data_IF_739653698631
#
_entry.id   IF_739653698631
#
_cell.length_a   1.000
_cell.length_b   1.000
_cell.length_c   1.000
_cell.angle_alpha   90.00
_cell.angle_beta   90.00
_cell.angle_gamma   90.00
#
_symmetry.space_group_name_H-M   'P 1'
#
loop_
_entity.id
_entity.type
_entity.pdbx_description
1 polymer ?
#
# COMPACT_ATOMS: atom_id res chain seq x y z
N UNK A 1 33.54 12.43 -25.29
CA UNK A 1 32.97 11.40 -24.40
C UNK A 1 32.69 12.29 -23.23
N UNK A 2 34.06 13.04 -22.53
CA UNK A 2 34.12 13.83 -21.54
C UNK A 2 33.34 14.99 -21.33
N UNK A 3 33.13 15.77 -22.81
CA UNK A 3 31.95 17.29 -22.71
C UNK A 3 30.45 16.41 -22.57
N UNK A 4 30.04 14.92 -23.46
CA UNK A 4 28.65 14.73 -23.47
C UNK A 4 28.64 13.94 -21.69
N UNK A 5 29.52 13.56 -20.79
CA UNK A 5 29.44 13.37 -19.39
C UNK A 5 29.09 14.75 -18.65
N UNK A 6 29.51 15.38 -19.21
CA UNK A 6 29.67 17.09 -18.27
C UNK A 6 28.05 17.92 -18.24
N UNK A 7 27.60 17.68 -19.78
CA UNK A 7 26.23 18.44 -20.17
C UNK A 7 25.29 17.29 -19.36
N UNK A 8 25.39 15.78 -19.30
CA UNK A 8 24.42 15.39 -18.46
C UNK A 8 24.29 16.02 -17.16
N UNK A 9 25.08 15.98 -16.75
CA UNK A 9 25.48 16.48 -14.67
C UNK A 9 24.99 17.24 -14.83
N UNK A 10 25.46 18.52 -15.60
CA UNK A 10 24.23 19.79 -15.33
C UNK A 10 23.26 20.10 -15.13
N UNK A 11 22.59 18.93 -16.49
CA UNK A 11 21.19 19.01 -16.80
C UNK A 11 20.33 18.22 -15.51
N UNK A 12 20.96 17.16 -14.85
CA UNK A 12 21.30 16.14 -13.63
C UNK A 12 20.87 17.13 -12.42
N UNK A 13 21.51 18.12 -12.10
CA UNK A 13 22.06 18.81 -10.98
C UNK A 13 20.58 20.60 -11.16
N UNK A 14 20.44 20.23 -12.77
CA UNK A 14 19.21 21.50 -12.63
C UNK A 14 17.77 21.20 -12.28
N UNK A 15 17.70 19.51 -12.91
CA UNK A 15 16.74 19.06 -12.49
C UNK A 15 16.53 18.80 -10.81
N UNK A 16 16.98 18.48 -10.22
CA UNK A 16 17.12 18.11 -8.82
C UNK A 16 17.12 19.45 -8.30
N UNK A 17 17.47 20.84 -8.41
CA UNK A 17 17.08 21.64 -8.21
C UNK A 17 16.20 21.95 -8.32
N UNK A 18 15.47 22.18 -9.44
CA UNK A 18 13.99 22.29 -10.15
C UNK A 18 12.91 21.65 -9.21
N UNK A 19 12.90 20.42 -8.63
CA UNK A 19 12.55 19.48 -7.79
C UNK A 19 12.52 19.90 -6.46
N UNK A 20 13.48 20.31 -5.57
CA UNK A 20 13.83 21.07 -4.43
C UNK A 20 12.80 22.49 -4.61
N UNK A 21 13.16 23.25 -5.31
CA UNK A 21 12.25 24.21 -5.66
C UNK A 21 11.14 24.66 -5.94
N UNK A 22 10.21 23.42 -6.30
CA UNK A 22 9.01 23.29 -6.18
C UNK A 22 8.11 22.77 -4.78
N UNK A 23 9.12 22.55 -3.58
CA UNK A 23 8.66 21.86 -2.30
C UNK A 23 8.22 22.87 -1.73
N UNK A 24 6.74 22.84 -1.32
CA UNK A 24 6.39 24.19 -0.21
C UNK A 24 7.04 24.27 1.02
N UNK A 25 7.51 25.18 1.34
CA UNK A 25 8.15 24.81 2.61
C UNK A 25 7.62 24.81 3.82
N UNK A 26 5.92 24.76 3.63
CA UNK A 26 5.19 24.15 5.04
C UNK A 26 4.27 23.30 4.50
N UNK A 27 3.14 22.46 5.21
CA UNK A 27 2.35 21.78 5.17
C UNK A 27 3.21 20.52 4.44
N UNK A 28 3.06 19.52 3.67
CA UNK A 28 3.24 18.06 2.99
C UNK A 28 4.46 17.82 3.31
N UNK A 29 5.59 18.70 3.39
CA UNK A 29 6.84 19.25 3.21
C UNK A 29 8.02 19.05 4.61
N UNK A 30 6.99 19.80 5.26
CA UNK A 30 7.34 20.20 7.15
C UNK A 30 7.86 18.81 8.07
N UNK A 31 8.64 19.19 8.08
CA UNK A 31 9.58 17.75 8.84
C UNK A 31 10.37 16.62 8.09
N UNK A 32 10.19 16.55 6.61
CA UNK A 32 10.86 15.86 5.55
C UNK A 32 11.99 16.00 5.44
N UNK A 33 12.41 15.08 5.65
CA UNK A 33 14.41 15.26 4.53
C UNK A 33 14.63 13.42 4.15
N UNK A 34 14.15 14.15 2.79
CA UNK A 34 14.28 12.60 1.96
C UNK A 34 15.51 12.94 0.69
N UNK A 35 16.14 12.48 0.26
CA UNK A 35 16.99 12.27 -1.12
C UNK A 35 16.13 12.66 -1.96
N UNK A 36 16.76 13.95 -2.73
CA UNK A 36 15.81 14.14 -4.16
C UNK A 36 16.84 13.61 -5.40
N UNK A 37 15.94 12.81 -6.17
CA UNK A 37 16.30 11.96 -7.46
C UNK A 37 16.03 13.34 -8.44
N UNK A 38 17.40 13.33 -9.48
CA UNK A 38 16.83 14.22 -10.61
C UNK A 38 15.88 13.67 -11.60
N UNK A 39 15.65 12.12 -11.33
CA UNK A 39 14.91 11.64 -12.38
C UNK A 39 13.91 10.85 -11.96
N UNK A 40 13.04 9.93 -12.71
CA UNK A 40 11.75 9.42 -12.13
C UNK A 40 12.42 7.72 -12.22
N UNK A 41 12.00 7.03 -11.08
CA UNK A 41 12.47 5.93 -11.34
C UNK A 41 11.65 5.29 -12.09
N UNK A 42 13.58 4.45 -12.90
CA UNK A 42 12.67 3.67 -14.13
C UNK A 42 12.53 2.68 -14.16
N UNK A 43 11.01 1.72 -14.54
CA UNK A 43 10.82 0.80 -14.24
C UNK A 43 11.07 -0.43 -15.57
N UNK A 44 10.83 0.34 -17.19
CA UNK A 44 11.16 -0.78 -17.97
C UNK A 44 9.70 -1.19 -18.68
N UNK A 45 9.17 -1.23 -19.78
CA UNK A 45 8.03 -1.71 -20.00
C UNK A 45 6.93 -2.71 -19.83
N UNK A 46 7.94 -4.05 -19.42
CA UNK A 46 7.50 -4.86 -19.27
C UNK A 46 6.96 -4.73 -17.81
N UNK A 47 7.91 -4.13 -16.50
CA UNK A 47 7.09 -3.89 -15.61
C UNK A 47 6.11 -2.74 -15.13
N UNK A 48 5.89 -2.17 -16.10
CA UNK A 48 4.95 -1.21 -15.91
C UNK A 48 3.67 -1.92 -16.44
N UNK A 49 3.67 -1.88 -17.26
CA UNK A 49 2.48 -3.14 -18.13
C UNK A 49 1.99 -4.23 -16.42
N UNK A 50 2.94 -4.76 -16.30
CA UNK A 50 2.52 -5.44 -14.98
C UNK A 50 1.56 -4.75 -14.14
N UNK A 51 2.43 -3.77 -13.76
CA UNK A 51 1.58 -2.95 -12.74
C UNK A 51 0.45 -2.39 -12.84
N UNK A 52 0.33 -2.12 -14.63
CA UNK A 52 -1.13 -1.50 -14.90
C UNK A 52 -2.10 -2.55 -14.98
N UNK A 53 -2.07 -4.06 -14.66
CA UNK A 53 -2.97 -4.52 -14.81
C UNK A 53 -3.02 -5.13 -13.69
N UNK A 54 -2.23 -4.97 -12.64
CA UNK A 54 -1.94 -5.72 -11.33
C UNK A 54 -3.35 -5.38 -10.88
N UNK A 55 -4.26 -4.13 -10.76
CA UNK A 55 -5.09 -3.28 -10.31
C UNK A 55 -6.54 -4.24 -10.32
N UNK A 56 -6.83 -4.47 -11.16
CA UNK A 56 -7.95 -5.65 -11.77
C UNK A 56 -7.99 -6.87 -10.77
N UNK A 57 -6.60 -7.49 -10.61
CA UNK A 57 -6.23 -8.60 -10.47
C UNK A 57 -6.73 -8.38 -8.46
N UNK A 58 -6.18 -7.56 -7.90
CA UNK A 58 -6.41 -6.84 -6.60
C UNK A 58 -7.83 -6.69 -6.13
N UNK A 59 -8.20 -5.74 -6.89
CA UNK A 59 -9.85 -5.83 -7.16
C UNK A 59 -10.59 -7.27 -6.93
N UNK A 60 -10.55 -8.15 -7.91
CA UNK A 60 -10.60 -9.41 -8.00
C UNK A 60 -10.84 -9.97 -6.28
N UNK A 61 -9.73 -9.86 -6.16
CA UNK A 61 -9.21 -10.83 -4.93
C UNK A 61 -9.73 -9.67 -3.48
N UNK A 62 -10.22 -8.17 -3.57
CA UNK A 62 -10.81 -8.05 -2.77
C UNK A 62 -12.04 -8.58 -2.66
N UNK A 63 -12.78 -8.64 -4.18
CA UNK A 63 -14.11 -9.48 -4.20
C UNK A 63 -14.41 -10.50 -3.72
N UNK A 64 -13.17 -11.40 -3.90
CA UNK A 64 -13.13 -13.06 -3.33
C UNK A 64 -12.97 -13.20 -2.09
N UNK A 65 -12.29 -12.26 -1.28
CA UNK A 65 -12.11 -12.05 0.32
C UNK A 65 -13.16 -11.86 0.65
N UNK A 66 -14.30 -10.47 0.54
CA UNK A 66 -15.66 -10.39 0.77
C UNK A 66 -16.59 -11.65 0.78
N UNK A 67 -16.94 -11.95 -0.27
CA UNK A 67 -17.40 -13.17 -0.47
C UNK A 67 -17.32 -14.70 0.52
N UNK A 68 -15.67 -14.76 0.75
CA UNK A 68 -15.18 -15.88 1.54
C UNK A 68 -15.76 -15.61 2.54
N UNK A 69 -15.53 -14.14 3.70
CA UNK A 69 -16.01 -14.20 4.36
C UNK A 69 -17.17 -14.75 4.69
N UNK A 70 -18.19 -13.70 3.80
CA UNK A 70 -19.80 -14.12 4.12
C UNK A 70 -20.17 -15.51 3.71
N UNK A 71 -19.60 -16.53 3.04
CA UNK A 71 -19.85 -17.67 3.18
C UNK A 71 -19.30 -18.65 4.01
N UNK A 72 -18.29 -18.33 4.83
CA UNK A 72 -18.04 -18.75 6.11
C UNK A 72 -18.95 -18.27 7.03
N UNK A 73 -19.67 -17.28 7.18
CA UNK A 73 -20.40 -16.91 8.25
C UNK A 73 -22.38 -17.62 7.91
N UNK A 74 -22.42 -17.95 6.73
CA UNK A 74 -23.41 -18.37 6.25
C UNK A 74 -23.21 -20.04 6.40
N UNK A 75 -21.98 -20.76 6.44
CA UNK A 75 -21.41 -22.20 6.71
C UNK A 75 -21.28 -22.55 5.37
N UNK A 76 -21.40 -22.19 4.07
CA UNK A 76 -21.14 -22.58 2.68
C UNK A 76 -19.40 -22.63 2.31
N UNK A 77 -18.75 -22.31 3.25
CA UNK A 77 -17.18 -21.95 3.38
C UNK A 77 -16.81 -22.40 4.86
N UNK A 78 -15.67 -23.15 5.45
CA UNK A 78 -15.40 -23.38 6.54
C UNK A 78 -15.33 -21.99 7.82
N UNK A 79 -15.97 -22.47 8.28
CA UNK A 79 -16.35 -21.55 9.68
C UNK A 79 -15.11 -20.81 10.46
N UNK A 80 -14.28 -21.86 10.60
CA UNK A 80 -13.42 -20.48 11.21
C UNK A 80 -12.08 -19.79 10.25
N UNK A 81 -12.53 -19.43 8.95
CA UNK A 81 -12.24 -18.43 8.41
C UNK A 81 -12.88 -17.00 9.04
N UNK A 82 -14.59 -17.00 9.56
CA UNK A 82 -15.14 -16.25 9.39
C UNK A 82 -14.28 -15.83 11.35
N UNK A 83 -14.42 -16.93 12.03
CA UNK A 83 -13.88 -17.19 13.33
C UNK A 83 -12.38 -16.13 13.61
N UNK A 84 -12.03 -16.36 12.23
CA UNK A 84 -10.32 -16.12 12.91
C UNK A 84 -9.71 -14.33 12.37
N UNK A 85 -10.79 -14.15 11.56
CA UNK A 85 -10.80 -12.69 10.89
C UNK A 85 -12.05 -11.96 11.81
N UNK A 86 -12.14 -12.15 12.39
CA UNK A 86 -13.14 -11.82 13.93
C UNK A 86 -12.40 -11.45 15.13
N UNK A 87 -11.50 -11.76 15.18
CA UNK A 87 -10.45 -12.49 16.62
C UNK A 87 -10.15 -10.86 16.66
N UNK A 88 -10.08 -10.97 17.98
CA UNK A 88 -10.01 -9.17 19.07
C UNK A 88 -10.81 -7.74 18.71
N UNK A 89 -12.04 -8.03 17.53
CA UNK A 89 -12.54 -7.26 17.28
C UNK A 89 -13.93 -6.73 17.92
N UNK A 90 -14.48 -6.19 18.14
CA UNK A 90 -15.80 -5.49 18.97
C UNK A 90 -16.50 -6.14 17.99
N UNK A 91 -18.07 -6.62 18.96
CA UNK A 91 -19.18 -7.34 18.48
C UNK A 91 -19.98 -5.92 17.35
N UNK A 92 -19.81 -4.77 18.08
CA UNK A 92 -20.61 -3.50 17.41
C UNK A 92 -19.70 -3.75 15.53
N UNK A 93 -18.96 -3.40 15.73
CA UNK A 93 -17.90 -3.59 14.33
C UNK A 93 -18.27 -4.91 13.42
N UNK A 94 -17.85 -5.74 13.68
CA UNK A 94 -18.71 -7.03 13.46
C UNK A 94 -20.13 -7.05 12.76
N UNK A 95 -21.23 -6.15 13.51
CA UNK A 95 -22.13 -6.79 13.20
C UNK A 95 -22.65 -5.65 12.04
N UNK A 96 -21.52 -4.82 12.24
CA UNK A 96 -21.68 -3.57 10.58
C UNK A 96 -20.97 -4.40 9.57
N UNK A 97 -19.95 -4.85 9.30
CA UNK A 97 -19.32 -5.44 8.76
C UNK A 97 -19.98 -6.87 7.68
N UNK A 98 -20.94 -7.33 8.88
CA UNK A 98 -21.99 -8.08 7.97
C UNK A 98 -23.13 -7.50 8.08
N UNK A 99 -23.37 -6.45 8.08
CA UNK A 99 -24.99 -5.76 7.54
C UNK A 99 -24.86 -5.79 5.86
N UNK A 100 -26.35 -5.97 5.62
CA UNK A 100 -27.26 -5.46 4.24
C UNK A 100 -26.05 -4.43 3.72
N UNK A 101 -26.68 -3.73 4.43
CA UNK A 101 -25.96 -1.95 3.66
C UNK A 101 -24.51 -1.87 2.99
N UNK A 102 -23.61 -2.67 4.17
CA UNK A 102 -22.40 -2.72 3.53
C UNK A 102 -21.96 -4.10 2.90
N UNK A 103 -22.67 -5.06 2.56
CA UNK A 103 -22.37 -6.23 1.62
C UNK A 103 -21.74 -6.63 0.49
N UNK A 104 -21.87 -5.60 -0.74
CA UNK A 104 -20.75 -5.54 -1.25
C UNK A 104 -20.22 -4.36 -1.76
N UNK A 105 -19.88 -3.51 -0.53
CA UNK A 105 -18.71 -2.44 -0.55
C UNK A 105 -17.20 -3.06 -0.30
N UNK A 106 -16.41 -2.23 -1.39
CA UNK A 106 -15.00 -2.55 -1.14
C UNK A 106 -14.34 -1.31 -0.52
N UNK A 107 -12.74 -1.51 -0.36
CA UNK A 107 -12.06 -0.33 -0.36
C UNK A 107 -12.07 0.35 -1.80
N UNK A 108 -12.20 1.75 -1.95
CA UNK A 108 -12.17 2.30 -3.50
C UNK A 108 -10.71 2.57 -3.70
N UNK A 109 -9.63 2.68 -2.56
CA UNK A 109 -8.01 2.53 -2.83
C UNK A 109 -7.14 1.45 -2.65
N UNK A 110 -6.74 1.09 -3.49
CA UNK A 110 -5.84 -0.47 -3.29
C UNK A 110 -4.43 0.31 -3.34
N UNK A 111 -3.44 -0.05 -2.32
CA UNK A 111 -2.17 0.19 -2.52
C UNK A 111 -1.35 -0.98 -1.69
N UNK A 112 -1.23 -2.40 -2.88
CA UNK A 112 0.26 -2.81 -2.41
C UNK A 112 1.42 -2.41 -2.26
N UNK A 113 2.30 -3.00 -1.42
CA UNK A 113 3.56 -2.39 -1.05
C UNK A 113 4.29 -3.72 -1.91
N UNK A 114 4.81 -3.25 -2.31
CA UNK A 114 5.66 -4.62 -3.68
C UNK A 114 7.15 -4.10 -3.60
N UNK A 115 8.02 -5.29 -3.52
CA UNK A 115 9.63 -5.40 -3.59
C UNK A 115 9.78 -6.22 -5.34
N UNK A 116 10.78 -5.06 -5.46
CA UNK A 116 11.65 -6.04 -6.66
C UNK A 116 12.45 -6.62 -6.38
N UNK A 117 12.54 -7.97 -6.91
CA UNK A 117 13.23 -9.21 -6.25
C UNK A 117 13.74 -9.91 -7.63
N UNK A 118 14.76 -11.13 -7.31
CA UNK A 118 15.49 -11.76 -8.41
C UNK A 118 14.14 -12.37 -8.88
N UNK A 119 13.42 -12.90 -8.67
CA UNK A 119 12.24 -13.82 -9.29
C UNK A 119 10.77 -12.82 -9.26
N UNK A 120 11.36 -12.01 -9.46
CA UNK A 120 9.75 -10.70 -10.06
C UNK A 120 9.34 -9.87 -8.89
N UNK A 121 8.23 -9.41 -9.00
CA UNK A 121 7.56 -8.79 -7.86
C UNK A 121 6.62 -9.68 -6.72
N UNK A 122 7.14 -9.07 -5.48
CA UNK A 122 6.51 -9.38 -3.71
C UNK A 122 6.10 -8.69 -3.59
N UNK A 123 4.71 -9.14 -3.09
CA UNK A 123 4.07 -8.07 -2.21
C UNK A 123 4.30 -8.75 -0.60
N UNK A 124 4.32 -7.21 0.04
CA UNK A 124 4.64 -7.77 1.50
C UNK A 124 3.42 -6.94 2.18
N UNK A 125 2.39 -6.32 1.38
CA UNK A 125 0.90 -5.67 2.18
C UNK A 125 -0.19 -5.27 1.42
N UNK A 126 -0.88 -5.27 1.47
CA UNK A 126 -2.20 -4.43 1.09
C UNK A 126 -2.98 -3.23 2.25
N UNK A 127 -2.48 -2.09 1.54
CA UNK A 127 -3.37 -1.54 2.15
C UNK A 127 -4.46 -0.71 1.66
N UNK A 128 -5.87 -0.38 2.62
CA UNK A 128 -7.34 -0.14 2.12
C UNK A 128 -7.42 1.23 2.48
N UNK A 129 -6.29 1.99 3.53
CA UNK A 129 -6.62 3.65 3.97
C UNK A 129 -5.12 4.08 3.48
N UNK A 130 -4.35 3.99 2.21
CA UNK A 130 -2.74 4.47 2.71
C UNK A 130 -3.00 5.79 2.37
N UNK A 131 -1.80 6.09 3.24
CA UNK A 131 -1.23 7.44 3.30
C UNK A 131 0.08 7.70 1.66
N UNK A 132 0.41 8.31 1.61
CA UNK A 132 1.61 9.16 0.58
C UNK A 132 0.67 9.37 -0.80
N UNK A 133 -0.68 9.49 -0.66
CA UNK A 133 -1.63 9.85 -1.93
C UNK A 133 -1.14 11.22 -2.62
N UNK A 134 -1.48 12.37 -1.88
CA UNK A 134 -0.92 13.47 -1.86
C UNK A 134 1.36 13.17 -2.37
N UNK A 135 1.61 13.12 -1.46
CA UNK A 135 3.41 12.35 -1.96
C UNK A 135 3.46 12.43 -3.64
N UNK A 136 2.41 11.46 -3.59
CA UNK A 136 2.72 10.83 -4.87
C UNK A 136 2.26 11.82 -6.28
N UNK A 137 1.00 12.27 -5.61
CA UNK A 137 0.39 13.54 -6.73
C UNK A 137 1.28 14.37 -6.61
N UNK A 138 2.18 15.37 -6.15
CA UNK A 138 2.62 15.91 -6.00
C UNK A 138 4.19 15.78 -6.61
N UNK A 139 4.71 14.44 -6.73
CA UNK A 139 6.20 14.27 -7.36
C UNK A 139 5.40 13.91 -8.69
N UNK A 140 4.26 13.42 -8.92
CA UNK A 140 3.78 12.95 -10.74
C UNK A 140 3.60 14.28 -11.48
N UNK A 141 3.36 15.20 -10.61
CA UNK A 141 2.92 17.01 -11.13
C UNK A 141 4.82 17.26 -11.18
N UNK A 142 5.16 17.14 -10.66
CA UNK A 142 6.29 17.94 -10.10
C UNK A 142 7.78 17.52 -11.52
N UNK A 143 7.66 15.74 -11.21
CA UNK A 143 8.45 15.60 -12.63
C UNK A 143 7.83 14.96 -13.68
N UNK A 144 6.77 15.43 -14.28
CA UNK A 144 6.43 15.59 -15.69
C UNK A 144 6.39 17.00 -16.27
N UNK A 145 6.62 17.72 -15.32
CA UNK A 145 7.22 19.32 -15.68
C UNK A 145 8.68 19.72 -15.23
N UNK A 146 9.40 18.49 -15.38
CA UNK A 146 11.39 18.99 -15.07
C UNK A 146 11.37 19.72 -16.50
N UNK A 147 12.40 20.37 -16.08
CA UNK A 147 13.06 21.37 -17.08
C UNK A 147 13.83 19.83 -17.78
N UNK A 148 14.04 20.37 -19.22
CA UNK A 148 14.84 19.27 -20.37
C UNK A 148 15.99 19.86 -20.64
N UNK A 149 17.03 19.07 -20.42
CA UNK A 149 18.23 19.05 -21.07
C UNK A 149 18.18 19.63 -22.67
N UNK A 150 18.73 21.34 -22.56
CA UNK A 150 18.80 21.39 -24.39
C UNK A 150 19.70 20.73 -25.04
N UNK A 151 19.30 20.19 -26.33
CA UNK A 151 19.98 19.69 -26.59
C UNK A 151 20.66 20.59 -27.71
N UNK A 152 21.99 20.76 -27.87
CA UNK A 152 22.53 21.47 -28.49
C UNK A 152 21.94 21.27 -30.07
N UNK A 153 21.30 22.19 -30.58
CA UNK A 153 21.01 22.03 -31.83
C UNK A 153 21.37 21.96 -32.87
N UNK A 154 22.32 20.33 -33.16
CA UNK A 154 22.75 20.32 -34.70
C UNK A 154 21.70 20.23 -35.25
N UNK A 155 21.23 21.08 -36.30
CA UNK A 155 20.11 21.31 -37.15
C UNK A 155 20.68 20.17 -38.24
N UNK A 156 19.99 18.63 -38.11
CA UNK A 156 19.56 18.30 -39.58
C UNK A 156 18.52 17.83 -40.07
N UNK A 157 18.30 18.06 -41.15
CA UNK A 157 16.95 18.23 -41.78
C UNK A 157 16.44 17.45 -42.13
N UNK A 158 14.68 17.13 -41.81
CA UNK A 158 14.15 15.89 -42.14
C UNK A 158 14.28 14.30 -41.27
N UNK A 159 13.08 14.31 -39.82
CA UNK A 159 12.64 13.32 -40.04
C UNK A 159 11.36 13.57 -39.28
N UNK A 160 9.89 13.35 -39.40
CA UNK A 160 8.97 13.73 -38.70
C UNK A 160 8.96 13.60 -37.38
N UNK A 161 8.34 14.88 -37.13
CA UNK A 161 8.49 15.37 -35.17
C UNK A 161 7.35 14.07 -34.78
N UNK A 162 8.60 13.47 -33.93
CA UNK A 162 8.54 12.57 -32.89
C UNK A 162 7.83 13.52 -31.28
N UNK A 163 6.65 13.53 -30.98
CA UNK A 163 5.44 14.17 -30.42
C UNK A 163 6.61 14.38 -28.83
N UNK A 164 6.37 15.52 -27.97
CA UNK A 164 6.90 15.81 -27.04
C UNK A 164 7.45 14.54 -26.22
N UNK A 165 8.66 15.04 -26.01
CA UNK A 165 9.54 14.10 -24.84
C UNK A 165 9.62 14.44 -23.68
N UNK A 166 8.21 14.74 -22.47
CA UNK A 166 8.39 15.12 -21.32
C UNK A 166 8.48 13.29 -20.96
N UNK A 167 9.28 13.49 -19.85
CA UNK A 167 9.20 12.54 -19.24
C UNK A 167 7.71 11.85 -18.40
N UNK A 168 7.38 10.85 -19.17
CA UNK A 168 6.44 10.35 -19.13
C UNK A 168 6.29 9.39 -17.54
N UNK A 169 5.70 10.23 -16.29
CA UNK A 169 5.37 9.18 -15.28
C UNK A 169 4.12 8.33 -15.66
N UNK A 170 4.36 7.27 -15.08
CA UNK A 170 3.23 6.37 -14.90
C UNK A 170 1.71 7.38 -14.25
N UNK A 171 0.76 7.14 -14.86
CA UNK A 171 -0.39 7.84 -14.51
C UNK A 171 -0.69 9.76 -14.63
N UNK A 172 0.49 9.79 -15.30
CA UNK A 172 0.79 11.17 -15.93
C UNK A 172 0.57 12.18 -14.54
N UNK A 173 0.71 13.55 -14.76
CA UNK A 173 0.51 14.44 -13.87
C UNK A 173 -0.17 14.65 -12.72
N UNK A 174 -1.42 14.40 -13.04
CA UNK A 174 -2.92 14.55 -12.67
C UNK A 174 -3.23 12.94 -12.13
N UNK A 175 -3.02 12.00 -12.71
CA UNK A 175 -3.30 10.27 -12.36
C UNK A 175 -3.91 10.28 -11.27
N UNK A 176 -2.82 11.04 -9.85
CA UNK A 176 -3.22 10.26 -8.39
C UNK A 176 -4.86 10.90 -8.69
N UNK A 177 -4.41 12.79 -8.57
CA UNK A 177 -5.78 13.40 -8.05
C UNK A 177 -7.24 13.21 -8.62
N UNK A 178 -7.57 12.65 -10.00
CA UNK A 178 -8.13 12.51 -11.28
C UNK A 178 -8.66 10.83 -10.36
N UNK A 179 -7.57 10.19 -9.89
CA UNK A 179 -8.24 8.94 -9.41
C UNK A 179 -9.04 9.05 -7.83
N UNK A 180 -8.16 9.94 -6.96
CA UNK A 180 -8.61 10.09 -5.90
C UNK A 180 -10.17 10.51 -5.98
N UNK A 181 -10.41 11.50 -6.55
CA UNK A 181 -11.51 12.37 -7.16
C UNK A 181 -12.77 11.36 -7.41
N UNK A 182 -12.47 10.58 -8.59
CA UNK A 182 -13.11 9.58 -9.18
C UNK A 182 -13.83 8.39 -8.27
N UNK A 183 -12.92 8.33 -7.04
CA UNK A 183 -14.11 7.35 -6.16
C UNK A 183 -15.22 7.62 -5.21
N UNK A 184 -15.45 9.03 -5.55
CA UNK A 184 -16.83 9.59 -4.74
C UNK A 184 -17.76 9.77 -5.48
N UNK A 185 -17.56 9.73 -7.07
CA UNK A 185 -18.61 9.82 -7.61
C UNK A 185 -19.39 11.53 -7.75
N UNK A 186 -20.55 11.30 -7.48
CA UNK A 186 -21.58 12.50 -7.81
C UNK A 186 -21.61 13.20 -6.01
N UNK A 187 -20.79 12.49 -5.48
CA UNK A 187 -20.86 13.43 -4.17
C UNK A 187 -21.14 15.05 -3.90
N UNK A 188 -21.82 15.68 -3.61
CA UNK A 188 -21.72 17.07 -3.37
C UNK A 188 -20.57 17.98 -2.58
N UNK A 189 -20.16 17.36 -1.55
CA UNK A 189 -18.79 17.25 -0.83
C UNK A 189 -18.24 16.39 -0.43
N UNK A 190 -16.74 16.14 0.13
CA UNK A 190 -16.04 14.88 0.40
C UNK A 190 -15.46 15.03 1.84
N UNK A 191 -15.75 14.93 2.89
CA UNK A 191 -15.15 14.92 3.72
C UNK A 191 -14.16 14.23 4.29
N UNK A 192 -12.87 14.48 4.43
CA UNK A 192 -11.88 13.75 4.53
C UNK A 192 -11.65 13.35 6.25
N UNK A 193 -12.04 12.63 7.02
CA UNK A 193 -12.10 12.37 8.30
C UNK A 193 -10.66 12.08 9.18
N UNK A 194 -9.97 12.51 9.90
CA UNK A 194 -8.66 11.77 9.90
C UNK A 194 -8.48 12.03 11.29
N UNK A 195 -8.13 10.76 11.97
CA UNK A 195 -7.88 10.96 13.06
C UNK A 195 -6.70 11.25 13.61
N UNK A 196 -6.32 11.35 15.43
CA UNK A 196 -4.85 12.21 15.59
C UNK A 196 -3.83 10.90 15.21
N UNK A 197 -3.97 9.36 15.28
CA UNK A 197 -2.79 8.46 15.23
C UNK A 197 -2.51 8.42 13.77
N UNK A 198 -3.66 9.41 12.52
CA UNK A 198 -2.76 9.64 11.18
C UNK A 198 -2.88 11.13 10.90
N UNK A 199 -2.37 11.83 12.05
CA UNK A 199 -2.32 13.58 12.36
C UNK A 199 -1.48 13.71 11.44
N UNK A 200 0.06 12.85 11.00
CA UNK A 200 1.08 13.11 10.32
C UNK A 200 0.79 13.52 8.40
N UNK A 201 -0.56 12.95 8.32
CA UNK A 201 -1.29 12.96 6.82
C UNK A 201 -2.39 14.15 6.96
N UNK A 202 -2.21 14.96 8.14
CA UNK A 202 -3.50 16.02 7.32
C UNK A 202 -2.99 17.45 6.60
N UNK A 203 -1.26 17.40 6.64
CA UNK A 203 -0.92 18.33 5.90
C UNK A 203 -0.94 17.84 3.91
N UNK A 204 -0.54 16.81 3.94
CA UNK A 204 -0.68 15.61 2.85
C UNK A 204 -2.34 16.21 1.95
N UNK A 205 -3.22 15.51 2.82
CA UNK A 205 -4.67 15.34 2.66
C UNK A 205 -5.27 16.93 2.26
N UNK A 206 -4.51 17.95 2.97
CA UNK A 206 -5.03 19.64 2.86
C UNK A 206 -4.55 19.55 1.77
N UNK A 207 -3.32 19.88 1.11
CA UNK A 207 -2.80 19.95 0.11
C UNK A 207 -3.46 19.25 -1.01
N UNK A 208 -3.84 17.73 -1.07
CA UNK A 208 -4.53 16.83 -2.25
C UNK A 208 -6.36 17.62 -2.76
N UNK A 209 -6.93 18.39 -1.24
CA UNK A 209 -7.53 18.87 -0.94
C UNK A 209 -7.16 20.09 -2.28
N UNK A 210 -6.81 21.14 -1.88
CA UNK A 210 -6.76 22.62 -2.67
C UNK A 210 -6.16 22.35 -3.71
N UNK A 211 -5.83 20.96 -4.50
CA UNK A 211 -5.32 20.81 -5.67
C UNK A 211 -6.56 20.15 -6.58
N UNK A 212 -7.67 19.64 -6.11
CA UNK A 212 -8.93 19.07 -6.19
C UNK A 212 -9.84 20.00 -6.70
N UNK A 213 -10.18 20.82 -5.44
CA UNK A 213 -11.13 21.89 -5.78
C UNK A 213 -11.55 22.06 -4.60
N UNK A 214 -10.74 22.83 -3.49
CA UNK A 214 -11.03 23.41 -1.58
C UNK A 214 -12.37 23.65 -1.11
N UNK A 215 -13.72 23.88 -2.02
CA UNK A 215 -14.84 23.78 -2.30
C UNK A 215 -15.67 22.65 -1.80
N UNK A 216 -15.58 21.48 -2.43
CA UNK A 216 -15.86 20.24 -2.78
C UNK A 216 -15.28 19.47 -1.44
N UNK A 217 -13.41 19.43 -1.44
CA UNK A 217 -13.24 18.61 -0.38
C UNK A 217 -12.29 19.12 0.69
N UNK A 218 -13.03 18.85 2.17
CA UNK A 218 -12.94 19.22 3.40
C UNK A 218 -12.20 17.98 4.15
N UNK A 219 -10.90 18.86 4.96
CA UNK A 219 -10.25 17.96 5.95
C UNK A 219 -10.96 18.72 6.87
N UNK A 220 -11.71 17.19 7.64
CA UNK A 220 -12.32 17.29 8.98
C UNK A 220 -11.37 16.67 10.51
N UNK A 221 -11.76 17.05 11.56
CA UNK A 221 -11.06 16.52 12.44
C UNK A 221 -12.13 15.15 13.12
N UNK A 222 -11.73 14.11 13.93
CA UNK A 222 -12.60 13.13 14.27
C UNK A 222 -13.86 13.19 15.36
N UNK A 223 -14.04 14.65 15.79
CA UNK A 223 -15.21 14.92 16.51
C UNK A 223 -15.84 15.29 15.25
N UNK A 224 -15.94 15.24 13.79
CA UNK A 224 -16.70 16.12 13.18
C UNK A 224 -17.91 15.62 12.65
N UNK A 225 -19.18 15.70 12.86
CA UNK A 225 -20.18 14.90 13.01
C UNK A 225 -21.47 15.35 11.97
N UNK A 226 -21.23 17.10 11.54
CA UNK A 226 -22.33 17.45 10.18
C UNK A 226 -22.09 17.28 8.84
N UNK A 227 -22.68 15.88 8.62
CA UNK A 227 -22.71 15.83 7.81
C UNK A 227 -24.72 15.82 6.71
N UNK A 228 -24.63 16.58 5.87
CA UNK A 228 -25.88 15.96 4.94
C UNK A 228 -26.08 14.94 4.04
N UNK A 229 -26.90 14.59 3.76
CA UNK A 229 -27.84 13.45 2.62
C UNK A 229 -26.50 13.78 1.27
N UNK A 230 -26.30 13.04 0.93
CA UNK A 230 -25.68 13.27 -0.49
C UNK A 230 -23.79 13.80 -0.32
N UNK A 231 -23.51 13.98 0.75
CA UNK A 231 -22.14 13.92 0.95
C UNK A 231 -21.28 12.62 1.02
N UNK A 232 -20.08 12.24 0.81
CA UNK A 232 -19.28 11.73 1.26
C UNK A 232 -18.27 11.72 2.03
N UNK A 233 -17.75 10.81 2.86
CA UNK A 233 -16.76 10.22 3.82
C UNK A 233 -15.48 9.84 3.38
N UNK A 234 -14.62 10.14 3.46
CA UNK A 234 -13.46 9.54 2.96
C UNK A 234 -12.55 9.18 4.29
N UNK A 235 -12.83 7.80 5.08
CA UNK A 235 -12.50 7.46 5.85
C UNK A 235 -10.84 7.03 6.10
N UNK A 236 -10.25 8.31 6.44
CA UNK A 236 -8.57 8.34 6.74
C UNK A 236 -7.80 8.32 8.03
N UNK A 237 -8.54 6.80 8.76
CA UNK A 237 -8.08 6.56 9.94
C UNK A 237 -8.55 4.62 9.90
N UNK A 238 -7.92 4.08 10.59
CA UNK A 238 -7.79 2.66 10.36
C UNK A 238 -9.24 2.07 11.66
N UNK A 239 -9.79 0.73 11.54
CA UNK A 239 -10.46 0.37 12.21
C UNK A 239 -10.38 -0.08 13.90
N UNK A 240 -8.97 -0.36 13.60
CA UNK A 240 -8.55 0.09 15.52
C UNK A 240 -8.56 1.00 15.86
N UNK A 241 -8.52 2.31 15.36
CA UNK A 241 -8.20 4.13 15.96
C UNK A 241 -9.36 4.21 16.46
N UNK A 242 -10.67 3.32 16.67
CA UNK A 242 -12.03 4.35 16.80
C UNK A 242 -12.49 4.55 18.03
N UNK A 243 -11.57 4.10 18.67
CA UNK A 243 -11.83 4.95 20.05
C UNK A 243 -11.19 6.67 20.14
N UNK A 244 -10.49 6.83 19.36
CA UNK A 244 -10.26 8.55 18.78
C UNK A 244 -11.19 8.62 17.76
N UNK A 245 -12.00 8.10 17.19
CA UNK A 245 -12.31 8.98 16.30
C UNK A 245 -14.61 8.64 16.73
N UNK A 246 -14.84 9.70 18.04
CA UNK A 246 -15.93 9.58 18.38
C UNK A 246 -17.50 9.52 17.89
N UNK A 247 -17.16 10.22 16.74
CA UNK A 247 -18.32 9.98 16.34
C UNK A 247 -18.49 8.94 14.88
N UNK A 248 -17.30 8.31 14.80
CA UNK A 248 -17.66 7.20 13.91
C UNK A 248 -18.45 6.29 13.71
N UNK A 249 -19.25 6.38 14.75
CA UNK A 249 -20.84 5.42 15.43
C UNK A 249 -21.90 6.24 14.62
N UNK A 250 -21.81 7.26 14.29
CA UNK A 250 -23.03 8.58 13.39
C UNK A 250 -22.70 7.86 11.88
N UNK A 251 -21.17 8.64 11.74
CA UNK A 251 -20.81 8.42 10.18
C UNK A 251 -21.21 6.71 9.45
N UNK A 252 -21.19 5.66 10.44
CA UNK A 252 -21.10 4.24 9.69
C UNK A 252 -23.09 3.93 10.22
N UNK A 253 -23.09 5.02 10.81
CA UNK A 253 -24.90 4.93 10.69
C UNK A 253 -25.85 6.10 9.61
N UNK A 254 -24.87 6.51 9.05
CA UNK A 254 -25.71 7.83 7.83
C UNK A 254 -25.32 6.90 6.68
N UNK A 255 -23.85 6.34 6.43
CA UNK A 255 -23.59 5.46 5.37
C UNK A 255 -24.94 4.42 5.60
N UNK A 256 -24.81 3.29 6.76
CA UNK A 256 -25.85 2.14 6.92
C UNK A 256 -26.81 2.72 6.49
N UNK A 257 -27.61 4.01 6.26
CA UNK A 257 -29.05 4.30 5.93
C UNK A 257 -28.93 5.15 4.52
N UNK A 258 -27.95 4.51 3.70
CA UNK A 258 -27.81 5.45 2.68
C UNK A 258 -27.66 6.87 2.58
N UNK A 259 -27.53 7.79 3.64
CA UNK A 259 -27.34 9.30 3.18
C UNK A 259 -26.25 9.61 3.24
N UNK A 260 -25.11 8.98 3.48
CA UNK A 260 -24.06 9.44 2.80
C UNK A 260 -22.95 8.24 2.12
N UNK A 261 -22.38 8.58 1.26
CA UNK A 261 -21.11 7.43 1.00
C UNK A 261 -19.96 7.17 2.39
N UNK A 262 -19.59 6.44 2.10
CA UNK A 262 -18.29 5.97 2.90
C UNK A 262 -17.10 5.39 2.39
N UNK A 263 -16.60 5.67 2.49
CA UNK A 263 -15.00 4.88 1.92
C UNK A 263 -13.67 5.04 2.51
N UNK A 264 -12.77 3.95 3.33
CA UNK A 264 -13.03 2.47 2.96
C UNK A 264 -14.41 2.29 3.80
N UNK A 265 -15.15 1.11 3.56
CA UNK A 265 -16.30 0.63 4.34
C UNK A 265 -15.96 0.12 5.40
N UNK A 266 -16.56 -0.01 6.85
CA UNK A 266 -16.56 -0.39 8.42
C UNK A 266 -16.16 -1.99 7.86
N UNK A 267 -15.42 -2.50 7.43
CA UNK A 267 -14.98 -3.87 7.23
C UNK A 267 -13.47 -3.87 7.59
N UNK A 268 -13.38 -4.86 8.63
CA UNK A 268 -12.05 -4.78 8.89
C UNK A 268 -11.22 -5.78 8.73
N UNK A 269 -12.04 -6.72 7.49
CA UNK A 269 -11.63 -8.21 7.15
C UNK A 269 -10.39 -7.47 6.10
N UNK A 270 -10.50 -6.04 5.38
CA UNK A 270 -10.10 -5.50 4.53
C UNK A 270 -8.46 -4.63 5.22
N UNK A 271 -8.19 -4.56 6.12
CA UNK A 271 -7.51 -4.34 6.98
C UNK A 271 -6.48 -5.31 7.74
N UNK A 272 -6.56 -6.65 7.04
CA UNK A 272 -5.94 -7.75 7.26
C UNK A 272 -4.98 -8.25 6.88
N UNK A 273 -3.80 -8.33 7.08
CA UNK A 273 -2.19 -9.36 6.72
C UNK A 273 -2.93 -10.76 6.33
N UNK A 274 -3.49 -10.95 7.65
CA UNK A 274 -3.91 -12.50 7.13
C UNK A 274 -4.94 -13.21 5.96
N UNK A 275 -5.01 -12.10 5.34
CA UNK A 275 -5.63 -12.54 3.80
C UNK A 275 -4.59 -13.00 2.99
N UNK A 276 -3.30 -12.75 3.30
CA UNK A 276 -2.26 -13.73 2.08
C UNK A 276 -2.39 -15.29 3.08
N UNK A 277 -2.50 -15.19 4.41
CA UNK A 277 -2.42 -16.52 4.61
C UNK A 277 -3.66 -17.70 4.14
N UNK A 278 -5.04 -16.85 4.23
CA UNK A 278 -6.08 -17.40 3.41
C UNK A 278 -5.50 -17.98 2.17
N UNK A 279 -5.10 -16.85 1.53
CA UNK A 279 -5.39 -17.44 -0.24
C UNK A 279 -4.15 -18.95 -0.28
N UNK A 280 -3.01 -19.13 0.86
CA UNK A 280 -1.83 -20.17 0.78
C UNK A 280 -2.56 -21.55 1.50
N UNK A 281 -3.97 -20.81 2.42
CA UNK A 281 -4.15 -21.89 2.72
C UNK A 281 -5.22 -23.34 1.96
N UNK A 282 -4.35 -24.86 1.84
CA UNK A 282 -4.58 -26.05 1.01
C UNK A 282 -6.15 -25.86 0.83
N UNK A 283 -6.96 -26.02 1.51
CA UNK A 283 -8.20 -26.36 2.28
C UNK A 283 -9.13 -25.16 1.28
N UNK A 284 -9.18 -24.06 1.09
CA UNK A 284 -9.45 -22.36 0.38
C UNK A 284 -9.23 -22.89 -1.15
N UNK A 285 -7.58 -23.66 -1.88
CA UNK A 285 -7.41 -23.10 -3.15
C UNK A 285 -8.55 -23.14 -4.16
N UNK A 286 -9.47 -24.46 -3.67
CA UNK A 286 -10.82 -24.66 -4.74
C UNK A 286 -11.53 -23.36 -4.80
N UNK A 287 -11.85 -23.03 -4.10
CA UNK A 287 -12.72 -21.44 -3.43
C UNK A 287 -11.90 -20.31 -4.30
N UNK A 288 -10.59 -20.12 -3.82
CA UNK A 288 -9.88 -19.25 -4.95
C UNK A 288 -10.15 -19.12 -6.20
N UNK A 289 -9.58 -20.51 -6.57
CA UNK A 289 -9.64 -20.78 -8.14
C UNK A 289 -11.28 -20.41 -8.82
N UNK A 290 -11.52 -21.08 -8.17
CA UNK A 290 -13.42 -20.54 -8.88
C UNK A 290 -13.71 -19.16 -9.05
N UNK A 291 -13.03 -18.16 -7.66
CA UNK A 291 -13.85 -16.96 -7.47
C UNK A 291 -12.60 -15.71 -8.07
N UNK A 292 -11.72 -16.66 -8.66
CA UNK A 292 -10.37 -15.47 -9.37
C UNK A 292 -10.11 -16.01 -10.59
N UNK A 293 -10.66 -17.21 -11.22
CA UNK A 293 -10.33 -17.80 -12.56
C UNK A 293 -8.69 -17.86 -12.67
N UNK A 294 -8.26 -19.61 -13.00
CA UNK A 294 -7.13 -19.63 -12.91
C UNK A 294 -5.60 -18.72 -13.36
N UNK A 295 -6.10 -17.80 -13.74
CA UNK A 295 -5.16 -16.41 -14.69
C UNK A 295 -4.50 -15.92 -13.47
N UNK A 296 -5.76 -15.22 -12.40
CA UNK A 296 -5.64 -14.15 -11.51
C UNK A 296 -5.30 -15.19 -10.29
N UNK A 297 -5.55 -16.18 -9.94
CA UNK A 297 -4.77 -17.16 -9.39
C UNK A 297 -3.58 -17.44 -8.31
N UNK A 298 -3.32 -18.35 -10.63
CA UNK A 298 -2.05 -17.94 -10.50
C UNK A 298 -0.92 -17.00 -10.52
N UNK A 299 -1.41 -15.50 -10.77
CA UNK A 299 -0.75 -14.13 -10.43
C UNK A 299 -0.91 -13.89 -9.22
N UNK A 300 -1.36 -14.04 -8.11
CA UNK A 300 -1.37 -14.14 -7.02
C UNK A 300 -0.48 -14.79 -5.89
N UNK A 301 -0.12 -16.24 -6.55
CA UNK A 301 0.43 -17.00 -5.63
C UNK A 301 1.62 -16.59 -6.37
N UNK A 302 2.01 -16.16 -7.48
CA UNK A 302 3.26 -16.23 -7.98
C UNK A 302 3.69 -14.53 -6.76
N UNK A 303 3.10 -13.51 -6.85
CA UNK A 303 3.01 -12.29 -6.13
C UNK A 303 3.23 -12.32 -4.28
N UNK A 304 2.51 -13.01 -3.91
CA UNK A 304 2.34 -12.93 -2.50
C UNK A 304 3.20 -13.97 -1.57
N UNK A 305 4.57 -13.57 -1.22
CA UNK A 305 5.34 -14.92 -0.66
C UNK A 305 4.22 -15.58 0.46
N UNK A 306 4.75 -17.00 0.25
CA UNK A 306 4.10 -18.13 1.62
C UNK A 306 3.90 -17.34 2.67
N UNK A 307 2.41 -17.59 3.30
CA UNK A 307 2.44 -16.67 4.46
C UNK A 307 1.20 -17.81 5.03
N UNK A 308 1.41 -17.90 6.61
CA UNK A 308 1.04 -18.64 7.52
C UNK A 308 0.16 -17.84 8.20
N UNK A 309 -0.82 -18.34 8.97
CA UNK A 309 -1.52 -17.93 10.16
C UNK A 309 -0.97 -18.70 11.42
N UNK A 310 -0.26 -17.87 12.14
CA UNK A 310 0.28 -18.55 13.58
C UNK A 310 -1.18 -19.12 14.20
N UNK A 311 -1.50 -19.97 14.02
CA UNK A 311 -2.56 -20.66 15.11
C UNK A 311 -2.32 -21.69 16.12
N UNK A 312 -2.14 -21.20 17.40
CA UNK A 312 -2.11 -22.26 18.28
C UNK A 312 -2.43 -23.46 18.18
N UNK A 313 -3.74 -23.97 17.91
CA UNK A 313 -4.69 -24.76 17.67
C UNK A 313 -3.89 -25.96 17.26
N UNK A 314 -4.10 -27.38 18.31
CA UNK A 314 -2.98 -28.38 17.93
C UNK A 314 -2.91 -29.16 16.70
N UNK A 315 -2.13 -29.42 15.89
CA UNK A 315 -2.54 -30.22 14.61
C UNK A 315 -2.66 -31.52 14.81
N UNK A 316 -3.37 -31.84 13.67
CA UNK A 316 -4.08 -33.28 13.69
C UNK A 316 -2.84 -34.54 13.95
N UNK A 317 -2.44 -35.59 14.24
CA UNK A 317 -1.45 -36.42 14.50
C UNK A 317 -0.89 -36.72 13.11
N UNK A 318 0.12 -36.63 12.95
CA UNK A 318 1.42 -36.93 12.05
C UNK A 318 1.38 -35.52 10.76
N UNK A 319 0.44 -34.59 11.14
CA UNK A 319 -0.12 -33.11 10.32
C UNK A 319 1.88 -32.39 11.01
N UNK A 320 1.98 -31.79 9.44
CA UNK A 320 3.42 -30.60 9.67
C UNK A 320 2.81 -29.24 9.39
N UNK A 321 3.01 -28.19 9.58
CA UNK A 321 2.73 -27.04 9.05
C UNK A 321 3.60 -26.82 7.97
N UNK A 322 3.13 -26.57 6.45
CA UNK A 322 3.22 -26.92 5.28
C UNK A 322 4.69 -25.87 4.87
N UNK A 323 5.47 -26.67 4.27
CA UNK A 323 6.85 -25.74 3.77
C UNK A 323 7.47 -25.71 5.12
N UNK A 324 7.66 -25.77 6.49
CA UNK A 324 8.26 -25.29 7.84
C UNK A 324 8.48 -26.71 8.15
N UNK A 325 7.93 -27.64 7.47
CA UNK A 325 8.09 -29.39 8.39
C UNK A 325 8.03 -29.08 10.05
N UNK A 326 7.52 -28.34 10.59
CA UNK A 326 7.49 -27.91 12.17
C UNK A 326 6.18 -28.88 12.33
N UNK A 327 5.65 -29.38 13.42
CA UNK A 327 4.94 -29.75 13.74
C UNK A 327 3.60 -29.07 14.91
N UNK A 328 4.51 -28.02 15.41
CA UNK A 328 4.00 -27.19 16.81
C UNK A 328 4.95 -25.62 16.39
N UNK A 329 4.15 -24.47 16.39
CA UNK A 329 4.67 -23.34 16.55
C UNK A 329 6.08 -23.08 17.11
N UNK A 330 5.97 -23.36 18.38
CA UNK A 330 7.08 -23.16 19.18
C UNK A 330 8.33 -23.59 18.51
N UNK A 331 8.69 -24.88 17.90
CA UNK A 331 9.74 -25.15 17.17
C UNK A 331 10.05 -23.96 16.44
N UNK A 332 9.67 -23.06 15.90
CA UNK A 332 10.40 -21.73 15.23
C UNK A 332 11.48 -21.43 15.76
N UNK A 333 11.25 -21.25 17.22
CA UNK A 333 12.20 -21.08 17.90
C UNK A 333 14.10 -21.20 17.95
N UNK A 334 13.34 -23.08 17.13
CA UNK A 334 14.71 -23.86 17.43
C UNK A 334 15.52 -23.46 16.10
N UNK A 335 15.26 -22.80 15.13
CA UNK A 335 15.46 -22.38 13.72
C UNK A 335 16.44 -21.55 13.66
N UNK A 336 17.96 -21.77 13.16
CA UNK A 336 18.85 -21.11 13.09
C UNK A 336 18.45 -19.69 12.81
N UNK A 337 19.81 -19.21 12.91
CA UNK A 337 19.62 -17.82 12.04
C UNK A 337 19.48 -17.49 10.32
N UNK A 338 20.38 -18.54 10.17
CA UNK A 338 19.69 -18.77 8.46
C UNK A 338 18.70 -19.00 7.94
N UNK A 339 17.93 -20.19 8.96
CA UNK A 339 16.67 -21.08 8.82
C UNK A 339 15.79 -19.71 9.06
N UNK A 340 15.91 -18.46 9.70
CA UNK A 340 14.68 -17.28 10.12
C UNK A 340 14.88 -16.70 8.81
N UNK A 341 14.46 -16.63 8.00
CA UNK A 341 14.52 -16.29 6.13
C UNK A 341 12.78 -16.05 6.39
N UNK A 342 12.27 -14.98 7.51
CA UNK A 342 10.69 -15.36 7.96
C UNK A 342 10.73 -14.18 8.67
N UNK A 343 9.72 -13.51 8.13
CA UNK A 343 8.85 -12.56 8.80
C UNK A 343 7.75 -12.66 9.57
N UNK A 344 7.89 -12.38 10.95
CA UNK A 344 6.28 -12.25 11.96
C UNK A 344 6.04 -10.48 11.78
N UNK A 345 4.90 -10.80 11.57
CA UNK A 345 3.62 -9.38 11.81
C UNK A 345 2.50 -9.83 12.14
N UNK A 346 2.13 -8.74 12.73
CA UNK A 346 0.67 -8.39 13.18
C UNK A 346 -0.11 -8.92 12.09
N UNK A 347 -1.56 -9.23 12.42
CA UNK A 347 -2.32 -9.45 11.20
C UNK A 347 -3.28 -7.88 11.06
N UNK A 348 -3.92 -7.60 11.78
CA UNK A 348 -4.59 -6.57 11.78
C UNK A 348 -5.19 -6.29 12.88
N UNK A 349 -5.91 -5.03 12.90
CA UNK A 349 -6.65 -4.77 13.92
C UNK A 349 -5.66 -3.91 14.77
N UNK A 350 -5.04 -3.31 15.47
CA UNK A 350 -4.07 -3.39 16.36
C UNK A 350 -3.10 -2.16 16.13
N UNK A 351 -3.30 -1.35 16.82
CA UNK A 351 -2.05 -0.29 16.46
C UNK A 351 -0.13 -0.64 16.39
N UNK A 352 -0.12 -2.23 16.72
CA UNK A 352 1.45 -2.39 16.14
C UNK A 352 0.94 -3.46 14.66
N UNK A 353 -0.18 -3.43 14.06
CA UNK A 353 -0.31 -3.71 12.63
C UNK A 353 0.25 -2.61 11.66
N UNK A 354 0.27 -1.12 12.26
CA UNK A 354 0.61 0.12 11.62
C UNK A 354 2.47 0.36 11.40
N UNK A 355 2.49 1.10 10.61
CA UNK A 355 3.85 1.85 11.04
C UNK A 355 4.96 0.75 11.46
N UNK A 356 5.05 -0.26 10.42
CA UNK A 356 5.85 -1.54 10.42
C UNK A 356 6.26 -1.82 12.25
N UNK A 357 5.16 -1.26 13.34
CA UNK A 357 5.96 -1.50 14.64
C UNK A 357 5.23 -3.07 15.26
N UNK A 358 5.15 -3.41 13.88
CA UNK A 358 4.75 -5.28 14.58
C UNK A 358 5.24 -6.24 13.65
N UNK A 359 6.85 -5.85 13.37
CA UNK A 359 7.01 -6.41 12.04
C UNK A 359 8.19 -7.07 12.75
N UNK A 360 8.64 -8.42 12.65
CA UNK A 360 9.63 -8.98 12.98
C UNK A 360 10.55 -9.54 11.85
N UNK A 361 11.81 -9.67 11.12
CA UNK A 361 12.38 -9.94 10.24
C UNK A 361 13.44 -11.01 11.16
N UNK A 362 13.24 -12.12 11.10
CA UNK A 362 13.70 -13.49 12.49
C UNK A 362 15.08 -13.24 11.52
N UNK A 363 15.55 -13.14 10.67
CA UNK A 363 17.34 -13.34 10.17
C UNK A 363 17.99 -12.35 10.90
N UNK A 364 17.19 -11.11 11.14
CA UNK A 364 18.02 -9.97 12.03
C UNK A 364 18.16 -9.65 13.62
N UNK A 365 17.18 -10.77 14.32
CA UNK A 365 16.78 -10.56 15.69
C UNK A 365 17.91 -11.42 15.96
N UNK A 366 18.34 -11.39 17.15
CA UNK A 366 18.70 -11.85 18.70
C UNK A 366 18.08 -13.81 18.58
N UNK A 367 18.64 -14.83 19.10
CA UNK A 367 17.90 -16.00 19.36
C UNK A 367 16.53 -15.64 20.42
N UNK A 368 17.09 -15.14 21.55
CA UNK A 368 16.33 -14.39 22.62
C UNK A 368 14.98 -13.49 22.26
N UNK A 369 15.25 -12.58 21.10
CA UNK A 369 14.14 -11.48 20.35
C UNK A 369 13.50 -12.56 19.60
N UNK A 370 13.58 -13.11 18.58
CA UNK A 370 12.62 -14.12 17.69
C UNK A 370 12.27 -14.92 19.06
N UNK A 371 12.85 -15.85 19.93
CA UNK A 371 11.79 -16.42 20.56
C UNK A 371 10.33 -15.56 21.19
N UNK A 372 11.30 -14.71 22.22
CA UNK A 372 10.04 -13.75 22.79
C UNK A 372 8.92 -13.44 21.25
N UNK A 373 9.11 -12.85 20.22
CA UNK A 373 8.33 -12.81 19.30
C UNK A 373 7.34 -14.09 19.08
N UNK A 374 7.93 -14.95 19.18
CA UNK A 374 6.87 -16.09 18.66
C UNK A 374 6.22 -16.65 19.82
N UNK A 375 6.60 -16.67 21.26
CA UNK A 375 6.13 -16.60 22.27
C UNK A 375 4.57 -15.92 22.25
N UNK A 376 5.00 -14.50 21.99
CA UNK A 376 3.71 -12.81 22.31
C UNK A 376 3.24 -13.85 21.02
N UNK A 377 3.20 -13.90 20.03
CA UNK A 377 2.55 -14.35 18.55
C UNK A 377 1.32 -15.73 19.03
N UNK A 378 1.74 -16.37 19.78
CA UNK A 378 1.30 -17.56 20.34
C UNK A 378 0.49 -17.07 21.19
N UNK A 379 0.85 -16.66 22.25
CA UNK A 379 -0.11 -16.24 23.34
C UNK A 379 -1.26 -14.95 23.08
N UNK A 380 -1.08 -13.91 22.10
CA UNK A 380 -1.89 -13.34 21.96
C UNK A 380 -3.18 -14.13 20.69
N UNK A 381 -2.51 -15.16 20.27
CA UNK A 381 -3.69 -15.44 18.55
C UNK A 381 -5.44 -14.65 19.38
N UNK A 382 -5.53 -14.99 20.40
CA UNK A 382 -7.06 -14.63 20.28
C UNK A 382 -7.51 -13.29 20.32
N UNK A 383 -6.72 -12.23 20.34
CA UNK A 383 -6.82 -11.05 20.67
C UNK A 383 -5.89 -10.20 19.04
N UNK A 384 -4.83 -10.59 19.18
CA UNK A 384 -4.29 -9.86 17.92
C UNK A 384 -3.47 -11.18 17.17
N UNK A 385 -4.20 -11.33 15.83
CA UNK A 385 -3.58 -12.61 15.48
C UNK A 385 -2.12 -12.67 14.74
N UNK A 386 -0.87 -13.12 14.05
CA UNK A 386 -0.07 -12.96 13.56
C UNK A 386 0.50 -13.77 12.54
N UNK A 387 0.72 -13.13 11.44
CA UNK A 387 1.21 -14.76 10.36
C UNK A 387 2.64 -14.03 9.80
N UNK A 388 2.83 -15.37 9.64
CA UNK A 388 4.47 -15.73 9.58
C UNK A 388 4.36 -15.35 7.94
N UNK A 389 5.27 -14.61 7.54
CA UNK A 389 5.46 -14.58 5.81
C UNK A 389 6.79 -15.04 5.66
N UNK A 390 6.86 -15.68 4.32
CA UNK A 390 8.70 -15.78 4.06
C UNK A 390 8.80 -14.56 3.21
N UNK A 391 10.17 -14.50 4.22
CA UNK A 391 11.29 -13.01 3.20
C UNK A 391 11.44 -13.37 2.00
N UNK A 392 11.25 -12.39 0.97
CA UNK A 392 11.46 -12.30 -0.23
C UNK A 392 12.20 -11.25 -0.24
N UNK A 393 13.69 -11.15 -0.01
CA UNK A 393 15.17 -10.67 0.00
C UNK A 393 14.96 -9.39 -1.77
N UNK A 394 14.32 -7.83 -1.46
CA UNK A 394 14.41 -6.94 -2.18
C UNK A 394 15.93 -7.44 -3.17
N UNK A 395 15.69 -7.14 -4.48
CA UNK A 395 17.15 -6.76 -5.18
C UNK A 395 17.63 -5.75 -5.71
N UNK A 396 18.98 -5.39 -5.64
CA UNK A 396 19.72 -3.95 -5.50
C UNK A 396 18.96 -3.47 -6.76
N UNK A 397 18.91 -2.16 -6.72
CA UNK A 397 18.63 -0.81 -7.87
C UNK A 397 19.89 -0.15 -7.97
N UNK A 398 20.16 0.21 -8.98
CA UNK A 398 20.96 1.87 -9.32
C UNK A 398 20.06 2.93 -8.96
N UNK A 399 20.70 4.08 -8.03
CA UNK A 399 19.91 5.05 -7.89
C UNK A 399 20.63 5.98 -7.69
N UNK A 400 20.60 7.21 -8.29
CA UNK A 400 21.46 8.64 -7.84
C UNK A 400 20.63 9.71 -7.17
N UNK A 401 21.16 10.33 -5.89
CA UNK A 401 20.95 11.54 -5.47
C UNK A 401 21.50 12.88 -5.67
N UNK A 402 20.99 14.05 -5.29
CA UNK A 402 21.72 15.29 -5.59
C UNK A 402 21.46 15.77 -3.83
N UNK A 403 23.36 16.01 -4.06
CA UNK A 403 24.01 16.79 -2.42
C UNK A 403 23.74 18.30 -2.70
N UNK A 404 22.67 18.72 -2.10
CA UNK A 404 22.83 20.18 -2.41
C UNK A 404 24.00 21.04 -1.24
N UNK A 405 24.16 19.99 -0.75
CA UNK A 405 25.86 20.68 0.29
C UNK A 405 27.31 20.57 -1.06
N UNK A 406 27.23 19.57 -1.48
CA UNK A 406 28.35 19.54 -2.35
C UNK A 406 28.10 19.85 -3.43
N UNK A 407 27.16 19.93 -3.98
CA UNK A 407 26.36 20.59 -5.40
C UNK A 407 26.85 19.33 -6.74
N UNK A 408 26.75 18.12 -6.28
CA UNK A 408 27.13 16.69 -6.82
C UNK A 408 26.08 15.76 -6.94
N UNK A 409 26.36 14.99 -8.36
CA UNK A 409 25.33 13.70 -8.00
C UNK A 409 26.05 12.66 -7.22
N UNK A 410 25.35 12.02 -6.40
CA UNK A 410 25.62 10.63 -5.66
C UNK A 410 24.53 9.79 -6.33
N UNK A 411 25.75 8.43 -6.65
CA UNK A 411 25.22 7.47 -6.91
C UNK A 411 24.96 6.31 -5.84
N UNK A 412 23.95 5.38 -5.92
CA UNK A 412 23.63 4.68 -4.65
C UNK A 412 23.06 3.60 -5.05
N UNK A 413 23.52 2.36 -4.36
CA UNK A 413 23.37 0.92 -4.53
C UNK A 413 21.89 1.14 -3.41
N UNK A 414 20.70 0.90 -4.34
CA UNK A 414 19.56 1.02 -2.81
C UNK A 414 18.66 -0.35 -3.41
N UNK A 415 17.80 -0.76 -2.88
CA UNK A 415 16.26 -1.70 -2.63
C UNK A 415 15.30 -0.89 -2.45
N UNK A 416 14.35 -1.25 -3.34
CA UNK A 416 13.57 -0.54 -3.85
C UNK A 416 11.88 -0.83 -3.39
N UNK A 417 11.13 0.08 -2.87
CA UNK A 417 9.57 -0.40 -2.69
C UNK A 417 8.73 0.06 -3.81
N UNK A 418 7.94 -0.78 -4.38
CA UNK A 418 7.04 0.37 -5.03
C UNK A 418 5.61 0.21 -4.19
N UNK A 419 4.79 1.20 -4.15
CA UNK A 419 3.77 1.50 -4.09
C UNK A 419 2.71 2.23 -4.98
N UNK A 420 2.25 1.10 -5.81
CA UNK A 420 0.95 1.70 -6.88
C UNK A 420 -0.06 1.88 -6.10
N UNK A 421 -0.70 3.46 -6.56
CA UNK A 421 -2.28 3.25 -6.34
C UNK A 421 -2.94 2.80 -7.24
N UNK A 422 -4.06 2.30 -7.29
CA UNK A 422 -5.27 1.84 -7.59
C UNK A 422 -6.69 2.67 -6.97
N UNK A 423 -7.60 3.45 -7.82
CA UNK A 423 -8.39 4.09 -7.45
C UNK A 423 -9.52 3.16 -7.89
N UNK A 424 -10.80 2.93 -7.25
CA UNK A 424 -11.67 1.85 -8.06
C UNK A 424 -12.58 2.85 -8.29
N UNK A 425 -13.34 3.22 -9.38
CA UNK A 425 -14.35 3.72 -9.81
C UNK A 425 -15.49 3.12 -10.39
N UNK A 426 -16.71 3.39 -10.07
CA UNK A 426 -18.00 3.18 -11.19
C UNK A 426 -18.97 2.00 -9.72
N UNK A 427 -19.51 1.04 -10.31
CA UNK A 427 -20.45 0.84 -8.81
C UNK A 427 -20.51 -1.47 -8.89
N UNK A 428 -20.66 -1.65 -7.94
CA UNK A 428 -20.92 -3.45 -8.36
C UNK A 428 -20.00 -4.07 -9.15
N UNK A 429 -20.37 -4.58 -10.46
CA UNK A 429 -19.59 -5.44 -11.09
C UNK A 429 -19.31 -4.75 -12.25
N UNK A 430 -19.61 -3.36 -12.25
CA UNK A 430 -18.85 -1.85 -13.54
C UNK A 430 -17.28 -1.50 -12.45
N UNK A 431 -17.03 -1.16 -11.55
CA UNK A 431 -16.56 -1.12 -10.96
C UNK A 431 -15.10 -1.93 -11.43
N UNK A 432 -14.36 -0.44 -11.90
CA UNK A 432 -12.83 -0.74 -12.21
C UNK A 432 -11.84 -0.26 -11.70
N UNK A 433 -10.62 -0.77 -11.46
CA UNK A 433 -9.29 -0.54 -11.12
C UNK A 433 -8.36 0.45 -11.93
N UNK A 434 -8.00 1.62 -11.46
CA UNK A 434 -7.31 2.31 -12.45
C UNK A 434 -5.49 3.25 -11.85
N UNK A 435 -4.88 2.52 -12.08
CA UNK A 435 -3.37 2.78 -11.65
C UNK A 435 -3.12 4.51 -12.07
N UNK A 436 -3.43 5.53 -10.59
CA UNK A 436 -3.15 6.80 -10.68
C UNK A 436 -1.77 6.99 -10.67
N UNK A 437 -0.73 6.75 -10.23
CA UNK A 437 0.94 7.01 -10.06
C UNK A 437 1.21 5.77 -8.99
N UNK A 438 2.30 5.45 -9.04
CA UNK A 438 3.52 4.77 -8.38
C UNK A 438 4.49 5.49 -7.92
N UNK A 439 4.36 5.18 -6.60
CA UNK A 439 5.64 5.75 -5.66
C UNK A 439 6.78 4.90 -5.23
N UNK A 440 8.23 5.16 -5.93
CA UNK A 440 9.29 4.25 -5.23
C UNK A 440 9.81 4.66 -3.80
N UNK A 441 9.97 4.17 -3.39
CA UNK A 441 10.77 4.49 -2.34
C UNK A 441 11.93 3.17 -2.12
N UNK A 442 13.08 3.95 -2.30
CA UNK A 442 14.60 3.97 -2.42
C UNK A 442 15.36 3.59 -1.26
N UNK A 443 15.80 2.52 -0.32
CA UNK A 443 16.67 2.94 0.49
C UNK A 443 18.12 2.11 0.09
N UNK A 444 18.95 2.44 0.83
CA UNK A 444 20.33 2.09 0.98
C UNK A 444 20.45 0.86 1.07
N UNK A 445 21.30 0.29 0.12
CA UNK A 445 21.41 -1.61 0.25
C UNK A 445 21.05 -2.64 1.53
N UNK A 446 22.02 -1.63 2.81
CA UNK A 446 22.03 -2.25 3.62
C UNK A 446 20.69 -2.33 4.70
N UNK A 447 20.11 -1.63 4.25
CA UNK A 447 18.18 -1.68 4.72
C UNK A 447 17.71 -2.86 3.88
N UNK A 448 16.76 -3.39 5.15
CA UNK A 448 15.96 -5.12 4.69
C UNK A 448 14.80 -4.82 4.43
N UNK A 449 14.06 -3.85 5.64
CA UNK A 449 13.04 -3.28 5.71
C UNK A 449 13.42 -2.28 5.13
N UNK A 450 12.26 -1.64 4.00
CA UNK A 450 12.10 -0.62 2.94
C UNK A 450 11.08 0.19 3.40
N UNK A 451 11.12 1.19 4.02
CA UNK A 451 9.76 1.96 4.65
C UNK A 451 10.30 3.94 4.53
N UNK A 452 9.82 4.68 4.49
CA UNK A 452 9.71 6.18 4.37
C UNK A 452 10.92 6.61 5.77
N UNK A 453 12.32 6.88 5.23
CA UNK A 453 13.29 7.42 6.21
C UNK A 453 14.05 8.44 5.63
N UNK A 454 14.97 9.22 6.10
CA UNK A 454 15.30 10.26 6.25
C UNK A 454 16.56 10.08 4.82
N UNK A 455 16.67 8.78 4.52
CA UNK A 455 18.08 8.60 3.75
C UNK A 455 17.05 7.76 2.86
N UNK A 456 16.30 7.96 2.53
CA UNK A 456 15.63 7.38 1.20
C UNK A 456 15.11 8.52 0.08
N UNK A 457 14.93 7.53 -1.14
CA UNK A 457 15.24 8.56 -2.30
C UNK A 457 13.25 8.23 -2.36
N UNK A 458 12.47 9.06 -2.80
CA UNK A 458 11.40 9.26 -2.53
C UNK A 458 11.14 10.20 -4.36
N UNK A 459 11.06 8.93 -5.33
CA UNK A 459 10.46 9.64 -6.72
C UNK A 459 9.44 8.70 -7.17
N UNK A 460 8.80 9.20 -7.93
CA UNK A 460 7.40 9.05 -9.35
C UNK A 460 8.14 7.86 -9.89
N UNK A 461 7.47 6.76 -10.40
CA UNK A 461 7.86 6.00 -11.33
C UNK A 461 7.71 6.26 -13.07
N UNK A 462 8.54 5.97 -13.70
CA UNK A 462 8.21 6.16 -15.62
C UNK A 462 8.34 4.73 -15.98
N UNK A 463 7.98 4.68 -17.31
CA UNK A 463 7.94 3.53 -17.72
C UNK A 463 9.73 2.93 -18.75
#
# INVERSE_FOLDING_TARGET
>A
MIAEAAQTEVGAAERARFVRGQMPSAGLFAGHDWRVSPNPFRLGPELAADLDSLGRVLLQFYRAVNLLYRKSIEGKQPEWVARCLDLGKPSELLALQRSPAFKNDLPRVIRPDLLITENGLSVTELDSVPGGIGLTAWLNQTYSNLPRAERASVQHPASPASTNGSVAVIGGADGMLRGFESIFGAASTIHIVISEEAAAYRPEMAWVAGQIGGDKFKIQAPEFSDFRDGEAVYRFFELFDLANVPDSKKIFELAASGKIRLTPPPKPVFEEKMLFALLWNRNLHEFWRQELGEKFFNRMFRLVPYTWLVDPSPLPPHAAIPELNLTDWQQLKTLSQKERELILKVSGFSPHAWGARGVYLGSDLSHADWSAAVDNAIANFQHSPNVLQRYHKPGLVDAEWFDFTHNEIIPMKGRVRLCPYYFVSGEAEQARAHLGGVLATICPANKKIIHGMTEAIFAPCSA
#
